data_IF_519271150118
#
_entry.id   IF_519271150118
#
_cell.length_a   1.000
_cell.length_b   1.000
_cell.length_c   1.000
_cell.angle_alpha   90.00
_cell.angle_beta   90.00
_cell.angle_gamma   90.00
#
_symmetry.space_group_name_H-M   'P 1'
#
loop_
_entity.id
_entity.type
_entity.pdbx_description
1 polymer ?
#
# COMPACT_ATOMS: atom_id res chain seq x y z
N UNK A 1 -3.07 27.33 -4.23
CA UNK A 1 -1.79 27.11 -3.49
C UNK A 1 -1.62 25.04 -3.44
N UNK A 2 -0.98 24.19 -3.93
CA UNK A 2 -0.81 22.90 -3.92
C UNK A 2 0.23 22.88 -3.33
N UNK A 3 -0.24 21.72 -2.16
CA UNK A 3 0.66 21.07 -1.11
C UNK A 3 1.91 20.51 -1.93
N UNK A 4 2.95 20.86 -1.49
CA UNK A 4 3.90 20.05 -1.37
C UNK A 4 3.94 18.81 -1.35
N UNK A 5 3.37 18.29 -0.54
CA UNK A 5 3.39 16.91 -0.32
C UNK A 5 2.19 15.92 -0.98
N UNK A 6 1.60 16.89 -1.76
CA UNK A 6 0.51 16.02 -2.61
C UNK A 6 0.89 15.89 -3.71
N UNK A 7 2.02 17.14 -4.22
CA UNK A 7 2.95 16.51 -5.79
C UNK A 7 4.33 15.82 -5.19
N UNK A 8 4.71 16.00 -3.95
CA UNK A 8 5.73 14.94 -3.68
C UNK A 8 4.96 13.33 -4.04
N UNK A 9 3.81 13.26 -3.57
CA UNK A 9 3.12 11.57 -3.46
C UNK A 9 2.54 11.64 -4.96
N UNK A 10 2.32 12.06 -5.61
CA UNK A 10 2.38 12.41 -7.42
C UNK A 10 3.29 11.91 -7.84
N UNK A 11 4.46 12.16 -7.40
CA UNK A 11 5.97 11.92 -8.16
C UNK A 11 6.11 10.60 -7.89
N UNK A 12 5.58 10.03 -6.91
CA UNK A 12 5.41 8.46 -6.19
C UNK A 12 4.51 8.17 -7.18
N UNK A 13 3.83 8.18 -7.98
CA UNK A 13 2.30 7.30 -8.11
C UNK A 13 1.04 7.21 -7.73
N UNK A 14 0.91 7.93 -6.88
CA UNK A 14 0.02 7.83 -5.62
C UNK A 14 -1.14 8.74 -6.73
N UNK A 15 -2.55 8.57 -6.42
CA UNK A 15 -3.66 9.73 -6.80
C UNK A 15 -4.44 9.70 -6.03
N UNK A 16 -5.01 10.76 -6.10
CA UNK A 16 -6.00 11.24 -5.02
C UNK A 16 -7.09 10.40 -4.91
N UNK A 17 -7.80 9.74 -4.14
CA UNK A 17 -9.25 8.68 -4.00
C UNK A 17 -10.35 9.37 -3.30
N UNK A 18 -9.80 10.32 -2.37
CA UNK A 18 -10.97 10.15 -1.72
C UNK A 18 -10.77 11.10 -0.58
N UNK A 19 -11.54 12.18 0.55
CA UNK A 19 -11.63 12.21 1.59
C UNK A 19 -12.44 11.43 2.83
N UNK A 20 -12.14 11.38 3.59
CA UNK A 20 -13.52 11.00 4.87
C UNK A 20 -14.00 11.82 5.52
N UNK A 21 -14.41 11.55 6.02
CA UNK A 21 -16.09 12.31 6.98
C UNK A 21 -15.07 13.39 7.63
N UNK A 22 -13.62 13.00 8.23
CA UNK A 22 -12.82 14.01 9.12
C UNK A 22 -12.00 14.49 8.33
N UNK A 23 -12.13 15.23 6.70
CA UNK A 23 -11.21 15.42 6.22
C UNK A 23 -10.37 15.12 6.10
N UNK A 24 -9.62 13.68 6.43
CA UNK A 24 -8.44 13.13 5.62
C UNK A 24 -8.06 12.72 4.54
N UNK A 25 -7.74 13.39 3.62
CA UNK A 25 -7.13 12.87 2.24
C UNK A 25 -6.52 11.81 1.76
N UNK A 26 -7.07 10.67 1.21
CA UNK A 26 -6.90 9.61 1.04
C UNK A 26 -5.93 9.07 -0.21
N UNK A 27 -5.08 8.72 -0.87
CA UNK A 27 -4.09 8.99 -1.48
C UNK A 27 -3.58 7.27 -2.23
N UNK A 28 -4.04 6.80 -3.53
CA UNK A 28 -3.75 5.05 -3.57
C UNK A 28 -3.02 5.18 -4.42
N UNK A 29 -1.94 4.16 -4.42
CA UNK A 29 -1.27 3.70 -5.91
C UNK A 29 -1.22 2.26 -5.70
N UNK A 30 -1.60 1.40 -7.02
CA UNK A 30 -1.86 0.50 -7.35
C UNK A 30 -0.13 -0.19 -8.40
N UNK A 31 0.65 -0.35 -7.38
CA UNK A 31 1.93 -1.25 -8.14
C UNK A 31 1.92 -2.09 -9.35
N UNK A 32 0.81 -3.25 -8.40
CA UNK A 32 0.53 -4.04 -9.35
C UNK A 32 -1.26 -4.78 -9.17
N UNK A 33 -1.93 -5.84 -9.65
CA UNK A 33 -3.25 -5.84 -9.66
C UNK A 33 -3.36 -6.46 -8.26
N UNK A 34 -2.21 -6.95 -7.21
CA UNK A 34 -2.49 -7.59 -5.79
C UNK A 34 -1.97 -6.81 -4.95
N UNK A 35 -1.26 -5.82 -5.00
CA UNK A 35 -0.95 -4.76 -4.37
C UNK A 35 -1.56 -3.29 -4.25
N UNK A 36 -2.28 -2.60 -3.53
CA UNK A 36 -2.51 -1.39 -2.96
C UNK A 36 -2.01 -0.68 -2.16
N UNK A 37 -1.14 0.52 -2.36
CA UNK A 37 -0.96 0.92 -1.21
C UNK A 37 -1.63 2.02 -1.08
N UNK A 38 -1.52 3.03 0.32
CA UNK A 38 -2.23 3.96 0.87
C UNK A 38 -1.70 5.06 1.61
N UNK A 39 -1.82 6.37 1.29
CA UNK A 39 -1.22 7.06 2.45
C UNK A 39 -2.62 7.81 2.51
N UNK A 40 -2.82 8.18 4.09
CA UNK A 40 -3.94 8.99 4.52
C UNK A 40 -2.91 10.20 5.17
N UNK A 41 -3.67 11.68 4.83
CA UNK A 41 -2.53 12.66 5.19
C UNK A 41 -4.42 13.17 6.18
N UNK A 42 -3.67 13.50 7.22
CA UNK A 42 -4.80 14.78 7.89
C UNK A 42 -4.42 15.91 8.20
N UNK A 43 -2.35 16.61 7.42
CA UNK A 43 -2.43 17.54 7.39
C UNK A 43 -1.41 18.12 8.48
N UNK A 44 -1.43 16.87 9.53
CA UNK A 44 -0.22 17.07 10.62
C UNK A 44 1.06 16.07 10.23
N UNK A 45 0.10 15.11 9.81
CA UNK A 45 1.39 13.68 9.55
C UNK A 45 0.36 12.85 8.61
N UNK A 46 1.16 11.71 8.36
CA UNK A 46 0.28 10.62 7.41
C UNK A 46 0.68 9.24 7.89
N UNK A 47 -0.32 8.15 7.27
CA UNK A 47 -0.60 7.12 7.79
C UNK A 47 -0.51 6.43 6.23
N UNK A 48 0.93 5.18 6.61
CA UNK A 48 1.00 4.54 5.33
C UNK A 48 0.56 3.43 5.35
N UNK A 49 -0.42 2.49 4.74
CA UNK A 49 -1.16 1.62 4.92
C UNK A 49 -1.24 0.63 3.40
N UNK A 50 -1.32 -0.51 3.64
CA UNK A 50 -1.66 -0.72 2.27
C UNK A 50 -2.52 -3.04 2.21
N UNK A 51 -2.74 -3.09 1.57
CA UNK A 51 -2.89 -4.60 1.61
C UNK A 51 -2.73 -5.47 -0.20
N UNK A 52 -2.50 -6.68 0.63
CA UNK A 52 -2.25 -7.44 -0.93
C UNK A 52 -3.42 -8.51 -1.14
N UNK A 53 -3.42 -9.07 -2.14
CA UNK A 53 -4.54 -9.59 -2.54
C UNK A 53 -4.16 -11.02 -2.64
N UNK A 54 -3.98 -11.93 -1.41
CA UNK A 54 -3.59 -13.10 -1.59
C UNK A 54 -4.00 -14.11 -2.53
N UNK A 55 -5.24 -13.87 -2.15
CA UNK A 55 -5.71 -15.10 -2.57
C UNK A 55 -6.01 -15.38 -3.97
N UNK A 56 -6.16 -14.23 -4.76
CA UNK A 56 -5.78 -13.66 -6.08
C UNK A 56 -4.41 -14.23 -6.65
N UNK A 57 -3.29 -13.82 -5.97
CA UNK A 57 -2.16 -14.00 -5.87
C UNK A 57 -1.56 -15.51 -6.04
N UNK A 58 -2.11 -16.34 -5.01
CA UNK A 58 -2.35 -18.06 -4.83
C UNK A 58 -2.54 -18.60 -6.33
N UNK A 59 -3.95 -18.03 -6.65
CA UNK A 59 -4.74 -18.37 -7.47
C UNK A 59 -3.35 -18.29 -8.92
N UNK A 60 -3.13 -17.58 -8.42
CA UNK A 60 -2.54 -17.15 -10.43
C UNK A 60 -1.49 -17.88 -10.64
N UNK A 61 -0.81 -18.19 -9.52
CA UNK A 61 0.19 -19.07 -9.46
C UNK A 61 0.44 -21.14 -9.37
N UNK A 62 -1.17 -21.17 -9.05
CA UNK A 62 -2.02 -22.44 -9.07
C UNK A 62 -1.07 -22.69 -7.37
N UNK A 63 -1.05 -21.70 -6.68
CA UNK A 63 -0.36 -22.51 -5.22
C UNK A 63 -1.93 -22.88 -4.50
N UNK A 64 -1.92 -24.26 -3.68
CA UNK A 64 -2.49 -24.65 -2.35
C UNK A 64 -2.73 -23.49 -1.71
N UNK A 65 -3.93 -23.40 -1.15
CA UNK A 65 -3.92 -22.67 0.18
C UNK A 65 -4.19 -23.52 1.22
N UNK A 66 -4.15 -23.74 2.61
CA UNK A 66 -4.61 -24.34 3.14
C UNK A 66 -6.06 -24.09 3.99
N UNK A 67 -7.06 -24.95 4.93
CA UNK A 67 -7.96 -24.66 4.82
C UNK A 67 -8.08 -23.31 6.22
N UNK A 68 -6.80 -22.89 6.84
CA UNK A 68 -6.50 -22.14 7.40
C UNK A 68 -6.61 -20.42 6.87
N UNK A 69 -5.60 -20.72 5.44
CA UNK A 69 -5.31 -19.76 4.98
C UNK A 69 -6.42 -19.33 4.09
N UNK A 70 -7.59 -20.21 3.77
CA UNK A 70 -8.52 -19.55 2.68
C UNK A 70 -9.12 -18.17 3.57
N UNK A 71 -9.47 -18.40 4.76
CA UNK A 71 -10.15 -16.99 5.36
C UNK A 71 -9.38 -15.89 5.14
N UNK A 72 -8.16 -15.92 4.96
CA UNK A 72 -6.97 -14.61 4.58
C UNK A 72 -6.89 -14.46 3.32
N UNK A 73 -8.44 -13.96 2.35
CA UNK A 73 -7.33 -13.73 1.37
C UNK A 73 -7.01 -12.36 0.62
N UNK A 74 -6.64 -11.14 1.99
CA UNK A 74 -5.98 -10.27 1.75
C UNK A 74 -4.98 -10.23 3.21
N UNK A 75 -3.88 -10.04 2.52
CA UNK A 75 -2.59 -9.69 3.50
C UNK A 75 -2.95 -7.97 4.11
N UNK A 76 -3.10 -7.67 5.51
CA UNK A 76 -2.40 -6.80 5.60
C UNK A 76 -1.36 -6.23 7.02
N UNK A 77 -1.19 -4.75 6.78
CA UNK A 77 0.25 -4.69 7.82
C UNK A 77 -0.28 -5.00 8.62
N UNK A 78 0.90 -5.19 10.02
CA UNK A 78 0.76 -5.74 11.66
C UNK A 78 0.19 -4.59 12.24
N UNK A 79 0.53 -3.39 11.57
CA UNK A 79 0.24 -1.99 12.25
C UNK A 79 0.33 -0.58 10.87
N UNK A 80 0.02 0.28 11.18
CA UNK A 80 -0.12 1.01 10.21
C UNK A 80 1.18 1.83 10.37
N UNK A 81 1.77 2.22 9.45
CA UNK A 81 3.33 3.26 10.01
C UNK A 81 2.54 4.69 9.72
N UNK A 82 2.97 5.55 10.86
CA UNK A 82 2.68 6.75 10.66
C UNK A 82 4.35 7.43 10.28
N UNK A 83 3.86 8.57 9.71
CA UNK A 83 5.46 9.25 8.76
C UNK A 83 5.21 10.37 8.82
N UNK A 84 6.20 11.02 8.57
CA UNK A 84 6.14 12.64 8.28
C UNK A 84 5.76 12.91 6.89
N UNK A 85 5.14 13.87 6.63
CA UNK A 85 4.58 14.41 5.54
C UNK A 85 5.38 14.69 3.99
N UNK A 86 6.18 13.90 4.08
CA UNK A 86 7.13 13.98 3.46
C UNK A 86 7.01 13.03 2.34
N UNK A 87 7.77 13.06 0.73
CA UNK A 87 7.86 12.53 0.02
C UNK A 87 9.25 11.09 0.24
N UNK A 88 10.17 11.43 0.72
CA UNK A 88 10.82 10.37 0.76
C UNK A 88 10.65 9.50 2.37
N UNK A 89 9.96 9.73 3.32
CA UNK A 89 8.97 8.95 4.39
C UNK A 89 8.28 7.94 3.55
N UNK A 90 8.01 8.59 2.80
CA UNK A 90 6.43 7.42 2.14
C UNK A 90 7.44 6.45 1.31
N UNK A 91 8.64 6.77 0.29
CA UNK A 91 9.03 6.37 -0.42
C UNK A 91 9.87 4.90 0.23
N UNK A 92 10.55 5.21 1.88
CA UNK A 92 10.91 4.47 2.37
C UNK A 92 10.11 3.25 3.06
N UNK A 93 8.91 4.20 3.33
CA UNK A 93 7.89 2.74 3.44
C UNK A 93 7.60 1.90 2.59
N UNK A 94 7.83 2.49 1.13
CA UNK A 94 7.58 1.51 -0.20
C UNK A 94 8.62 0.87 -0.16
N UNK A 95 9.83 0.74 0.17
CA UNK A 95 10.85 0.28 0.33
C UNK A 95 10.92 -1.00 0.96
N UNK A 96 10.58 -0.81 2.38
CA UNK A 96 10.28 -1.70 3.37
C UNK A 96 9.38 -2.97 3.03
N UNK A 97 8.33 -2.26 2.50
CA UNK A 97 7.31 -2.84 1.83
C UNK A 97 7.64 -4.29 0.97
N UNK A 98 8.45 -3.57 -0.11
CA UNK A 98 9.01 -4.55 -1.02
C UNK A 98 10.19 -4.94 -1.35
N UNK A 99 10.89 -4.85 0.38
CA UNK A 99 11.69 -5.71 0.46
C UNK A 99 10.96 -7.08 1.60
N UNK A 100 9.67 -7.07 2.18
CA UNK A 100 9.02 -7.74 3.12
C UNK A 100 8.19 -8.84 2.25
N UNK A 101 7.46 -8.08 0.99
CA UNK A 101 6.92 -8.83 -0.06
C UNK A 101 7.99 -9.88 -0.67
N UNK A 102 9.31 -9.41 -1.20
CA UNK A 102 9.94 -10.46 -1.67
C UNK A 102 10.74 -11.11 -0.59
N UNK A 103 10.75 -10.82 0.49
CA UNK A 103 11.19 -11.99 1.58
C UNK A 103 10.31 -12.93 1.48
N UNK A 104 9.18 -12.94 1.57
CA UNK A 104 7.82 -13.94 1.33
C UNK A 104 7.51 -14.12 -0.01
N UNK A 105 8.39 -14.09 -1.09
CA UNK A 105 7.86 -14.66 -2.54
C UNK A 105 6.52 -13.74 -2.81
N UNK A 106 6.31 -12.52 -2.44
CA UNK A 106 5.10 -12.35 -2.99
C UNK A 106 4.95 -11.28 -3.97
N UNK A 107 6.02 -11.38 -4.94
CA UNK A 107 6.11 -10.90 -5.99
C UNK A 107 5.29 -11.11 -7.40
N UNK A 108 4.85 -9.74 -7.90
CA UNK A 108 4.13 -10.32 -9.25
C UNK A 108 4.80 -10.96 -10.20
N UNK A 109 4.14 -12.49 -10.11
CA UNK A 109 4.94 -13.05 -11.64
C UNK A 109 4.96 -12.86 -12.75
N UNK A 110 4.41 -11.92 -12.93
CA UNK A 110 4.21 -11.25 -14.34
C UNK A 110 5.40 -10.11 -14.92
N UNK A 111 5.90 -9.88 -13.62
CA UNK A 111 7.18 -8.96 -13.47
C UNK A 111 8.69 -9.68 -14.06
#
# INVERSE_FOLDING_TARGET
MEDRFARELAGLGFALAGRDRRGVLQYARRPNRYLTQWVHDNGEHALFTWEFELGEFCAALDWQIGAAETSMQILYPQRDARVPRTGGAVGLEIERLELRLAHLDLTDPLL
#
